data_IF_798907156271
#
_entry.id   IF_798907156271
#
_cell.length_a   1.000
_cell.length_b   1.000
_cell.length_c   1.000
_cell.angle_alpha   90.00
_cell.angle_beta   90.00
_cell.angle_gamma   90.00
#
_symmetry.space_group_name_H-M   'P 1'
#
loop_
_entity.id
_entity.type
_entity.pdbx_description
1 polymer ?
#
# COMPACT_ATOMS: atom_id res chain seq x y z
N UNK A 1 13.20 -36.08 18.11
CA UNK A 1 12.16 -36.11 17.10
C UNK A 1 12.70 -34.56 16.76
N UNK A 2 13.11 -33.75 15.54
CA UNK A 2 13.44 -33.07 15.09
C UNK A 2 12.24 -32.46 14.76
N UNK A 3 11.45 -31.05 14.88
CA UNK A 3 9.84 -30.53 14.80
C UNK A 3 10.40 -30.12 13.05
N UNK A 4 9.57 -31.00 12.05
CA UNK A 4 10.12 -30.24 10.87
C UNK A 4 8.93 -29.14 10.34
N UNK A 5 9.19 -27.72 10.49
CA UNK A 5 8.45 -27.02 10.47
C UNK A 5 8.02 -26.34 9.02
N UNK A 6 7.05 -26.72 8.67
CA UNK A 6 6.55 -26.37 7.33
C UNK A 6 5.44 -25.18 7.81
N UNK A 7 5.99 -23.75 6.23
CA UNK A 7 5.24 -22.46 6.40
C UNK A 7 4.08 -22.93 5.26
N UNK A 8 2.86 -22.65 6.19
CA UNK A 8 1.74 -22.83 4.88
C UNK A 8 1.88 -21.30 3.89
N UNK A 9 1.39 -22.02 2.87
CA UNK A 9 1.77 -20.66 1.89
C UNK A 9 0.30 -19.72 2.64
N UNK A 10 0.51 -18.41 2.37
CA UNK A 10 -0.42 -17.49 2.76
C UNK A 10 -0.81 -17.61 4.27
N UNK A 11 -0.16 -18.01 4.85
CA UNK A 11 -0.05 -17.80 6.34
C UNK A 11 0.34 -16.76 7.27
N UNK A 12 1.31 -15.55 5.85
CA UNK A 12 1.73 -14.31 6.28
C UNK A 12 0.55 -13.20 6.53
N UNK A 13 0.56 -12.58 7.94
CA UNK A 13 0.05 -11.48 8.06
C UNK A 13 0.46 -10.53 7.42
N UNK A 14 0.08 -9.67 6.27
CA UNK A 14 0.88 -8.37 5.86
C UNK A 14 0.70 -6.64 6.66
N UNK A 15 -0.54 -6.72 7.04
CA UNK A 15 -0.86 -5.61 7.96
C UNK A 15 -1.97 -5.78 9.48
N UNK A 16 -1.59 -5.99 10.64
CA UNK A 16 -2.50 -6.51 11.39
C UNK A 16 -3.08 -5.41 12.36
N UNK A 17 -3.32 -4.56 11.52
CA UNK A 17 -3.86 -2.91 12.30
C UNK A 17 -4.77 -2.16 11.43
N UNK A 18 -5.85 -1.47 11.70
CA UNK A 18 -6.24 -0.58 11.08
C UNK A 18 -5.68 0.81 11.15
N UNK A 19 -5.85 1.98 10.42
CA UNK A 19 -5.73 2.97 10.20
C UNK A 19 -5.93 3.57 11.72
N UNK A 20 -7.32 3.90 11.73
CA UNK A 20 -7.23 4.27 13.17
C UNK A 20 -6.63 3.49 14.67
N UNK A 21 -6.68 2.77 14.67
CA UNK A 21 -5.91 2.01 15.69
C UNK A 21 -4.78 2.44 15.77
N UNK A 22 -3.91 2.60 14.44
CA UNK A 22 -2.59 3.06 14.24
C UNK A 22 -2.61 4.39 14.94
N UNK A 23 -3.38 5.16 14.40
CA UNK A 23 -3.52 6.58 14.80
C UNK A 23 -3.73 6.81 16.46
N UNK A 24 -4.64 6.52 16.93
CA UNK A 24 -5.06 6.31 18.63
C UNK A 24 -3.98 5.91 19.27
N UNK A 25 -3.13 5.11 18.63
CA UNK A 25 -1.44 4.08 18.82
C UNK A 25 -0.16 5.73 19.21
N UNK A 26 -0.43 5.91 17.90
CA UNK A 26 0.71 7.21 17.83
C UNK A 26 -0.15 8.27 18.96
N UNK A 27 -1.07 8.90 19.07
CA UNK A 27 -1.76 10.17 19.53
C UNK A 27 -1.39 9.50 21.23
N UNK A 28 -2.14 8.43 22.01
CA UNK A 28 -1.33 7.50 23.40
C UNK A 28 -0.20 7.88 23.45
N UNK A 29 1.01 7.88 22.18
CA UNK A 29 2.55 7.58 22.65
C UNK A 29 2.65 9.06 23.02
N UNK A 30 2.12 10.57 22.34
CA UNK A 30 3.08 11.03 22.03
C UNK A 30 2.10 12.44 23.08
N UNK A 31 1.06 11.50 23.67
CA UNK A 31 0.56 11.92 24.91
C UNK A 31 1.40 11.87 26.29
N UNK A 32 2.11 10.11 26.05
CA UNK A 32 3.06 10.41 27.48
C UNK A 32 3.09 8.58 27.60
N UNK A 33 2.04 7.73 26.95
CA UNK A 33 2.19 6.23 26.75
C UNK A 33 3.64 5.88 26.39
N UNK A 34 4.34 4.98 27.19
CA UNK A 34 5.10 4.04 26.46
C UNK A 34 4.86 3.41 25.55
N UNK A 35 5.80 3.06 24.36
CA UNK A 35 6.00 2.06 22.86
C UNK A 35 5.54 1.07 23.49
N UNK A 36 5.98 0.22 24.69
CA UNK A 36 5.30 -1.24 25.08
C UNK A 36 4.02 -1.46 25.11
N UNK A 37 3.31 0.19 26.20
CA UNK A 37 2.06 0.03 26.88
C UNK A 37 1.04 0.01 25.47
N UNK A 38 1.50 0.66 24.44
CA UNK A 38 0.63 1.33 23.39
C UNK A 38 0.67 -0.17 22.77
N UNK A 39 2.20 -0.97 22.64
CA UNK A 39 2.14 -1.87 22.02
C UNK A 39 0.85 -2.82 22.36
N UNK A 40 0.69 -3.39 23.55
CA UNK A 40 0.06 -3.96 24.33
C UNK A 40 -1.63 -3.32 24.35
N UNK A 41 -1.81 -2.49 24.29
CA UNK A 41 -3.22 -1.77 24.36
C UNK A 41 -3.79 -1.59 22.71
N UNK A 42 -3.01 -1.86 21.59
CA UNK A 42 -3.70 -1.38 20.11
C UNK A 42 -2.83 -2.62 19.27
N UNK A 43 -2.52 -3.84 19.83
CA UNK A 43 -1.90 -5.14 19.18
C UNK A 43 -1.02 -4.60 18.01
N UNK A 44 -0.11 -3.40 18.21
CA UNK A 44 0.23 -2.89 16.91
C UNK A 44 1.89 -3.72 17.52
N UNK A 45 3.34 -3.80 16.63
CA UNK A 45 4.21 -3.99 17.06
C UNK A 45 5.02 -2.99 17.37
N UNK A 46 5.60 -2.95 18.66
CA UNK A 46 6.28 -2.00 19.43
C UNK A 46 7.59 -0.59 17.83
N UNK A 47 7.86 -1.94 16.85
CA UNK A 47 9.13 -1.54 15.79
C UNK A 47 7.76 -0.71 14.76
N UNK A 48 6.72 -0.76 14.54
CA UNK A 48 5.93 -0.07 13.62
C UNK A 48 5.33 1.05 14.22
N UNK A 49 4.96 1.33 15.73
CA UNK A 49 4.68 2.49 16.51
C UNK A 49 6.23 3.42 16.12
N UNK A 50 7.51 3.16 16.78
CA UNK A 50 8.36 3.67 16.41
C UNK A 50 8.92 3.82 15.15
N UNK A 51 8.85 3.12 13.79
CA UNK A 51 9.25 3.73 12.54
C UNK A 51 8.01 4.82 11.98
N UNK A 52 6.69 4.40 12.40
CA UNK A 52 5.79 5.52 12.44
C UNK A 52 5.45 7.28 12.81
N UNK A 53 6.27 6.90 14.51
CA UNK A 53 6.86 8.64 14.77
C UNK A 53 8.17 8.77 14.41
N UNK A 54 8.75 8.17 13.74
CA UNK A 54 9.77 8.31 13.38
C UNK A 54 9.94 9.16 11.26
N UNK A 55 7.74 9.23 11.27
CA UNK A 55 7.90 9.55 9.73
C UNK A 55 8.18 8.29 8.70
N UNK A 56 8.56 7.29 9.27
CA UNK A 56 9.17 5.96 7.98
C UNK A 56 8.29 5.40 7.87
N UNK A 57 8.32 4.92 6.46
CA UNK A 57 7.45 3.86 6.07
C UNK A 57 5.87 4.89 5.87
N UNK A 58 5.92 5.66 5.35
CA UNK A 58 4.51 6.35 5.45
C UNK A 58 4.15 6.72 3.86
N UNK A 59 4.83 5.75 2.87
CA UNK A 59 4.69 5.74 1.55
C UNK A 59 3.95 4.39 1.47
N UNK A 60 3.02 4.93 0.20
CA UNK A 60 2.17 3.73 -0.11
C UNK A 60 2.94 2.58 -0.30
N UNK A 61 2.86 1.30 -0.04
CA UNK A 61 3.46 0.07 0.14
C UNK A 61 3.33 -0.46 -1.39
N UNK A 62 4.85 -0.44 -2.28
CA UNK A 62 4.96 -0.99 -3.92
C UNK A 62 5.82 -0.48 -4.32
N UNK A 63 5.93 -0.60 -5.73
CA UNK A 63 6.52 0.03 -6.62
C UNK A 63 6.22 1.89 -6.15
N UNK A 64 6.69 2.76 -6.58
CA UNK A 64 6.09 4.36 -6.59
C UNK A 64 5.54 3.85 -8.38
N UNK A 65 4.25 4.65 -8.70
CA UNK A 65 3.80 4.83 -10.32
C UNK A 65 4.40 6.05 -10.39
N UNK A 66 4.36 5.89 -11.87
CA UNK A 66 5.66 6.29 -12.92
C UNK A 66 4.47 7.75 -13.05
N UNK A 67 3.36 6.98 -13.82
CA UNK A 67 2.56 8.08 -13.75
C UNK A 67 1.58 8.96 -12.56
N UNK A 68 1.39 9.95 -13.28
CA UNK A 68 0.80 11.03 -11.80
C UNK A 68 -0.70 10.24 -12.07
N UNK A 69 -1.15 10.83 -10.97
CA UNK A 69 -2.63 10.11 -10.99
C UNK A 69 -3.42 11.37 -11.89
N UNK A 70 -3.01 12.33 -12.46
CA UNK A 70 -4.16 13.59 -13.74
C UNK A 70 -3.83 12.32 -14.70
N UNK A 71 -2.70 11.98 -15.28
CA UNK A 71 -2.56 11.17 -16.19
C UNK A 71 -2.95 9.84 -16.33
N UNK A 72 -3.44 9.04 -15.13
CA UNK A 72 -3.91 8.00 -15.08
C UNK A 72 -5.51 7.93 -15.28
N UNK A 73 -6.25 9.03 -14.51
CA UNK A 73 -7.08 9.48 -14.80
C UNK A 73 -7.72 9.69 -16.79
N UNK A 74 -6.99 11.00 -17.07
CA UNK A 74 -7.18 11.22 -18.35
C UNK A 74 -6.88 10.02 -19.21
N UNK A 75 -6.03 9.06 -19.03
CA UNK A 75 -6.18 7.76 -19.74
C UNK A 75 -7.36 6.92 -19.72
N UNK A 76 -8.02 6.21 -18.33
CA UNK A 76 -8.94 5.63 -18.02
C UNK A 76 -10.27 6.55 -18.19
N UNK A 77 -10.33 7.62 -18.81
CA UNK A 77 -11.62 8.70 -19.35
C UNK A 77 -11.28 8.40 -20.86
N UNK A 78 -10.32 8.53 -21.30
CA UNK A 78 -10.07 8.77 -22.91
C UNK A 78 -10.03 6.87 -23.54
N UNK A 79 -9.68 5.97 -22.94
CA UNK A 79 -9.99 4.44 -22.47
C UNK A 79 -11.89 4.10 -22.83
N UNK A 80 -12.61 5.01 -21.91
CA UNK A 80 -13.95 4.72 -21.65
C UNK A 80 -14.92 5.55 -23.17
N UNK A 81 -14.35 6.55 -23.67
CA UNK A 81 -14.67 7.55 -24.64
C UNK A 81 -14.38 6.07 -25.87
N UNK A 82 -13.12 5.67 -26.24
CA UNK A 82 -12.89 4.85 -27.07
C UNK A 82 -13.76 3.27 -26.93
N UNK A 83 -13.72 3.36 -25.92
CA UNK A 83 -14.70 1.91 -26.06
C UNK A 83 -16.15 2.53 -26.67
N UNK A 84 -16.96 3.43 -26.38
CA UNK A 84 -17.70 3.63 -26.15
C UNK A 84 -18.27 3.85 -27.65
N UNK A 85 -17.21 4.30 -28.59
CA UNK A 85 -17.14 5.02 -30.10
C UNK A 85 -16.85 3.58 -30.47
N UNK A 86 -17.14 2.46 -29.88
CA UNK A 86 -16.89 0.61 -30.40
C UNK A 86 -15.53 0.52 -30.90
N UNK A 87 -14.56 0.92 -30.91
CA UNK A 87 -13.02 0.52 -30.42
C UNK A 87 -12.63 0.23 -29.39
N UNK A 88 -12.89 -0.68 -28.39
CA UNK A 88 -12.27 -1.64 -27.32
C UNK A 88 -10.79 -1.52 -27.63
N UNK A 89 -9.84 -0.68 -26.76
CA UNK A 89 -8.66 -1.35 -26.69
C UNK A 89 -8.13 -2.15 -26.15
N UNK A 90 -7.22 -3.47 -25.95
CA UNK A 90 -7.01 -4.32 -25.25
C UNK A 90 -5.92 -4.06 -24.26
N UNK A 91 -5.70 -5.07 -23.63
CA UNK A 91 -4.55 -4.77 -22.23
C UNK A 91 -3.33 -4.85 -23.25
N UNK A 92 -3.05 -5.45 -24.02
CA UNK A 92 -1.59 -5.36 -25.07
C UNK A 92 -1.70 -4.04 -25.52
N UNK A 93 -2.67 -3.29 -25.76
CA UNK A 93 -2.97 -1.91 -27.06
C UNK A 93 -2.34 -1.03 -25.98
N UNK A 94 -3.00 -1.08 -24.86
CA UNK A 94 -2.48 -0.10 -23.60
C UNK A 94 -1.47 0.01 -23.09
N UNK A 95 -0.81 -1.10 -22.72
CA UNK A 95 0.58 -1.63 -22.24
C UNK A 95 1.25 -0.75 -23.15
N UNK A 96 1.60 -1.03 -24.43
CA UNK A 96 2.17 -0.57 -25.14
C UNK A 96 2.09 0.96 -25.68
N UNK A 97 1.08 1.60 -26.01
CA UNK A 97 0.96 3.18 -25.73
C UNK A 97 1.63 3.70 -24.39
N UNK A 98 0.98 3.14 -23.20
CA UNK A 98 2.15 3.72 -22.37
C UNK A 98 3.39 3.10 -22.34
N UNK A 99 3.88 2.49 -22.53
CA UNK A 99 5.57 2.07 -22.82
C UNK A 99 5.84 2.89 -23.68
N UNK A 100 5.56 3.17 -24.74
CA UNK A 100 6.02 4.10 -25.35
C UNK A 100 5.69 5.56 -25.16
N UNK A 101 4.80 5.97 -24.67
CA UNK A 101 4.53 7.35 -23.37
C UNK A 101 5.70 7.53 -22.90
N UNK A 102 5.98 6.75 -22.16
CA UNK A 102 7.15 6.37 -21.08
C UNK A 102 8.61 6.39 -21.72
N UNK A 103 8.87 5.97 -22.67
CA UNK A 103 10.02 6.00 -22.85
C UNK A 103 10.70 7.20 -23.52
N UNK A 104 9.74 8.14 -23.81
CA UNK A 104 10.30 9.62 -24.13
C UNK A 104 11.28 9.47 -25.42
#
# INVERSE_FOLDING_TARGET
>A
MVRNYERVPGSRTYRDFTEENLEDALEAVRAGMSKKMAAQTYGISRATIARKLLGRNMQQVGHPKVLSSQEEASIAETLGVVANWGFPLTRLDVRTVIAKYLEK
#
